data_IF_945627272315
#
_entry.id   IF_945627272315
#
_cell.length_a   1.000
_cell.length_b   1.000
_cell.length_c   1.000
_cell.angle_alpha   90.00
_cell.angle_beta   90.00
_cell.angle_gamma   90.00
#
_symmetry.space_group_name_H-M   'P 1'
#
loop_
_entity.id
_entity.type
_entity.pdbx_description
1 polymer ?
#
# COMPACT_ATOMS: atom_id res chain seq x y z
N UNK A 1 4.22 13.30 -14.08
CA UNK A 1 3.51 13.12 -12.66
C UNK A 1 1.97 13.49 -13.18
N UNK A 2 0.75 12.45 -12.68
CA UNK A 2 -0.86 12.36 -12.78
C UNK A 2 -1.25 12.61 -12.09
N UNK A 3 -2.12 14.00 -12.68
CA UNK A 3 -3.37 14.38 -10.95
C UNK A 3 -4.58 13.92 -11.67
N UNK A 4 -5.11 13.62 -10.48
CA UNK A 4 -7.20 13.51 -10.41
C UNK A 4 -7.46 14.77 -9.34
N UNK A 5 -8.39 15.17 -9.72
CA UNK A 5 -8.82 16.05 -8.30
C UNK A 5 -10.49 15.97 -8.58
N UNK A 6 -10.97 15.48 -7.22
CA UNK A 6 -12.56 15.41 -7.59
C UNK A 6 -12.81 15.40 -5.95
N UNK A 7 -14.37 16.06 -5.73
CA UNK A 7 -14.83 15.46 -4.15
C UNK A 7 -13.97 16.45 -3.16
N UNK A 8 -13.41 17.94 -3.80
CA UNK A 8 -12.76 18.25 -3.03
C UNK A 8 -11.31 17.94 -2.18
N UNK A 9 -11.27 16.49 -3.06
CA UNK A 9 -9.61 15.73 -2.72
C UNK A 9 -8.29 15.95 -4.07
N UNK A 10 -7.26 16.14 -3.78
CA UNK A 10 -6.56 15.47 -4.92
C UNK A 10 -5.91 14.26 -4.61
N UNK A 11 -5.16 13.53 -5.75
CA UNK A 11 -4.03 12.63 -5.99
C UNK A 11 -3.21 12.74 -6.58
N UNK A 12 -2.20 12.73 -6.87
CA UNK A 12 -0.93 12.83 -7.61
C UNK A 12 0.31 11.44 -7.64
N UNK A 13 0.53 10.91 -8.69
CA UNK A 13 0.71 9.58 -9.12
C UNK A 13 1.62 9.68 -9.80
N UNK A 14 3.17 9.12 -9.67
CA UNK A 14 3.96 8.81 -10.47
C UNK A 14 3.93 7.08 -10.98
N UNK A 15 3.92 7.11 -12.79
CA UNK A 15 4.38 5.93 -13.07
C UNK A 15 5.28 4.95 -13.09
N UNK A 16 6.19 5.71 -12.40
CA UNK A 16 7.38 5.20 -11.83
C UNK A 16 6.93 4.02 -10.39
N UNK A 17 6.64 3.36 -10.24
CA UNK A 17 6.78 2.08 -8.50
C UNK A 17 4.79 2.33 -8.94
N UNK A 18 4.05 3.60 -9.72
CA UNK A 18 2.38 3.35 -9.93
C UNK A 18 2.83 3.94 -8.29
N UNK A 19 3.36 5.32 -7.95
CA UNK A 19 3.44 5.48 -6.31
C UNK A 19 2.45 6.93 -6.56
N UNK A 20 1.47 6.94 -5.46
CA UNK A 20 0.95 7.50 -4.75
C UNK A 20 1.85 8.80 -4.07
N UNK A 21 2.25 9.75 -4.62
CA UNK A 21 2.71 10.68 -4.01
C UNK A 21 2.49 11.59 -3.40
N UNK A 22 1.36 12.05 -3.55
CA UNK A 22 0.41 12.63 -2.52
C UNK A 22 -1.36 12.93 -2.70
N UNK A 23 -1.86 12.76 -1.77
CA UNK A 23 -3.20 12.76 -1.44
C UNK A 23 -3.89 14.03 -0.37
N UNK A 24 -4.58 14.91 -0.72
CA UNK A 24 -5.44 15.76 -0.39
C UNK A 24 -6.67 15.74 -0.47
N UNK A 25 -6.92 16.64 0.97
CA UNK A 25 -8.36 17.01 1.08
C UNK A 25 -9.23 18.41 1.57
N UNK A 26 -9.49 19.08 0.76
CA UNK A 26 -9.51 20.49 1.08
C UNK A 26 -8.13 21.22 1.39
N UNK A 27 -7.21 20.80 0.48
CA UNK A 27 -6.09 21.36 0.40
C UNK A 27 -4.70 21.03 1.67
N UNK A 28 -5.72 20.25 2.70
CA UNK A 28 -4.67 19.47 3.78
C UNK A 28 -4.37 17.78 3.25
N UNK A 29 -3.12 17.56 3.65
CA UNK A 29 -2.35 16.51 3.65
C UNK A 29 -3.41 15.16 4.08
N UNK A 30 -4.06 14.05 3.00
CA UNK A 30 -4.41 13.08 3.84
C UNK A 30 -3.41 11.84 4.58
N UNK A 31 -2.29 11.72 3.46
CA UNK A 31 -0.70 11.28 3.64
C UNK A 31 -0.17 11.49 3.89
N UNK A 32 1.11 11.95 4.35
CA UNK A 32 2.34 12.69 3.92
C UNK A 32 2.98 12.74 2.83
N UNK A 33 2.70 13.88 2.49
CA UNK A 33 3.61 14.16 0.93
C UNK A 33 4.79 13.30 0.64
N UNK A 34 5.35 12.85 -0.82
CA UNK A 34 6.50 11.98 -0.89
C UNK A 34 7.35 13.18 -0.60
N UNK A 35 8.50 13.16 0.15
CA UNK A 35 9.47 14.15 0.35
C UNK A 35 10.92 13.34 0.83
N UNK A 36 12.18 14.18 0.98
CA UNK A 36 13.30 13.24 1.39
C UNK A 36 13.73 13.53 2.94
N UNK A 37 13.71 12.18 3.64
CA UNK A 37 13.97 12.37 5.21
C UNK A 37 15.46 11.92 5.53
N UNK A 38 16.25 12.76 5.51
CA UNK A 38 17.52 12.24 5.90
C UNK A 38 18.40 11.28 4.82
N UNK A 39 18.04 11.53 3.45
CA UNK A 39 18.94 11.09 2.54
C UNK A 39 17.72 9.83 1.77
N UNK A 40 16.75 9.78 2.50
CA UNK A 40 15.74 8.82 1.61
C UNK A 40 14.21 9.24 1.58
N UNK A 41 13.75 8.78 0.52
CA UNK A 41 12.55 8.69 -0.04
C UNK A 41 11.57 8.35 1.13
N UNK A 42 10.78 9.29 1.31
CA UNK A 42 9.38 8.49 2.59
C UNK A 42 8.34 9.20 2.05
N UNK A 43 7.00 8.96 2.41
CA UNK A 43 5.90 9.77 2.45
C UNK A 43 4.81 8.97 0.89
N UNK A 44 3.47 9.31 0.40
CA UNK A 44 2.90 8.72 -0.24
C UNK A 44 2.18 7.62 0.00
N UNK A 45 2.13 6.57 -1.02
CA UNK A 45 1.99 5.07 -0.82
C UNK A 45 1.97 4.45 -2.09
N UNK A 46 3.25 3.71 -1.64
CA UNK A 46 3.37 2.97 -2.74
C UNK A 46 3.11 1.23 -2.67
N UNK A 47 2.92 0.67 -3.25
CA UNK A 47 2.52 -0.80 -3.69
C UNK A 47 3.92 -1.62 -3.21
N UNK A 48 3.46 -3.21 -2.84
CA UNK A 48 4.12 -4.31 -1.97
C UNK A 48 3.70 -5.35 -2.96
N UNK A 49 4.45 -5.72 -3.99
CA UNK A 49 3.93 -6.50 -4.54
C UNK A 49 5.72 -7.22 -5.47
N UNK A 50 5.29 -8.67 -5.52
CA UNK A 50 4.70 -9.58 -4.90
C UNK A 50 4.50 -10.11 -3.97
N UNK A 51 5.69 -9.48 -3.30
CA UNK A 51 5.67 -10.00 -1.43
C UNK A 51 5.39 -8.55 -0.73
N UNK A 52 4.91 -8.74 0.28
CA UNK A 52 5.29 -7.29 1.28
C UNK A 52 6.17 -7.09 2.02
N UNK A 53 6.67 -8.27 2.79
CA UNK A 53 8.24 -8.61 3.17
C UNK A 53 8.99 -8.95 2.63
N UNK A 54 10.32 -9.85 3.25
CA UNK A 54 11.43 -10.01 2.50
C UNK A 54 10.76 -11.33 1.69
N UNK A 55 11.52 -11.41 0.28
CA UNK A 55 11.05 -12.22 -0.45
C UNK A 55 11.61 -13.77 -0.22
N UNK A 56 12.12 -13.97 0.62
CA UNK A 56 12.79 -15.38 1.37
C UNK A 56 13.29 -16.44 0.24
N UNK A 57 12.77 -17.56 -0.12
CA UNK A 57 13.09 -18.19 -0.90
C UNK A 57 13.08 -17.92 -2.67
N UNK A 58 12.05 -16.85 -2.66
CA UNK A 58 11.87 -16.33 -4.39
C UNK A 58 12.94 -15.49 -4.50
N UNK A 59 13.84 -15.41 -3.97
CA UNK A 59 15.28 -14.28 -4.09
C UNK A 59 14.61 -12.78 -4.02
N UNK A 60 13.05 -12.20 -4.53
CA UNK A 60 12.92 -10.88 -4.80
C UNK A 60 13.55 -9.54 -3.42
N UNK A 61 13.03 -8.94 -3.33
CA UNK A 61 13.79 -8.06 -2.73
C UNK A 61 12.73 -7.66 -1.67
N UNK A 62 13.18 -7.16 -0.35
CA UNK A 62 11.54 -6.18 0.57
C UNK A 62 10.82 -5.78 -0.59
N UNK A 63 9.48 -5.98 -0.37
CA UNK A 63 8.40 -5.34 -0.68
C UNK A 63 8.22 -5.21 -2.70
N UNK A 64 9.31 -6.72 -3.06
CA UNK A 64 9.20 -7.27 -4.30
C UNK A 64 9.52 -6.13 -5.35
N UNK A 65 9.04 -6.54 -6.55
CA UNK A 65 9.56 -5.56 -7.93
C UNK A 65 8.29 -4.04 -8.31
N UNK A 66 7.02 -4.27 -7.45
CA UNK A 66 6.27 -3.35 -8.19
C UNK A 66 6.27 -1.90 -7.75
N UNK A 67 7.20 -1.36 -6.86
CA UNK A 67 7.62 -0.14 -6.22
C UNK A 67 8.66 0.69 -7.52
N UNK A 68 9.32 -0.70 -7.91
CA UNK A 68 10.34 -0.13 -8.63
C UNK A 68 10.19 -0.25 -10.24
N UNK A 69 9.52 -1.03 -10.73
CA UNK A 69 8.98 -1.11 -12.09
C UNK A 69 8.23 0.24 -12.35
N UNK A 70 8.60 0.51 -14.08
CA UNK A 70 7.76 1.63 -14.37
C UNK A 70 6.22 1.01 -15.40
N UNK A 71 5.57 1.77 -14.65
CA UNK A 71 3.76 1.00 -15.27
C UNK A 71 3.21 2.15 -15.97
N UNK A 72 2.30 1.77 -16.95
CA UNK A 72 1.91 2.31 -18.38
C UNK A 72 0.51 2.51 -17.42
N UNK A 73 0.67 4.08 -17.84
CA UNK A 73 -0.96 4.30 -17.60
C UNK A 73 -2.09 4.16 -18.85
N UNK A 74 -3.18 3.09 -18.34
CA UNK A 74 -3.94 2.33 -19.07
C UNK A 74 -4.89 3.39 -19.27
N UNK A 75 -5.57 4.38 -17.70
CA UNK A 75 -6.68 5.41 -18.36
C UNK A 75 -6.89 6.08 -17.31
N UNK A 76 -7.11 7.28 -17.80
CA UNK A 76 -7.16 8.26 -16.50
C UNK A 76 -8.50 9.51 -17.22
N UNK A 77 -9.19 9.54 -15.86
CA UNK A 77 -10.82 10.66 -15.71
C UNK A 77 -10.12 11.51 -14.50
N UNK A 78 -10.54 12.70 -14.58
CA UNK A 78 -10.68 13.58 -13.04
C UNK A 78 -10.33 13.02 -11.62
N UNK A 79 -11.24 11.93 -11.69
CA UNK A 79 -11.39 10.98 -10.44
C UNK A 79 -10.25 10.05 -10.62
N UNK A 80 -9.89 9.52 -11.12
CA UNK A 80 -9.32 7.98 -11.20
C UNK A 80 -8.17 7.68 -12.42
N UNK A 81 -7.12 6.86 -11.93
CA UNK A 81 -5.77 7.01 -12.72
C UNK A 81 -5.82 5.01 -12.92
N UNK A 82 -5.77 4.92 -13.76
CA UNK A 82 -5.26 3.14 -13.35
C UNK A 82 -4.12 3.09 -14.40
N UNK A 83 -3.09 1.98 -13.90
CA UNK A 83 -1.60 1.85 -14.79
C UNK A 83 -1.71 0.35 -14.26
N UNK A 84 -0.96 -0.10 -15.62
CA UNK A 84 -0.92 -1.66 -15.89
C UNK A 84 0.82 -1.76 -15.70
N UNK A 85 1.30 -3.47 -15.74
CA UNK A 85 2.41 -3.44 -15.72
C UNK A 85 2.32 -4.87 -16.33
N UNK A 86 3.09 -4.90 -17.36
CA UNK A 86 3.24 -6.44 -18.00
C UNK A 86 4.91 -6.92 -17.25
N UNK A 87 4.49 -8.26 -16.46
CA UNK A 87 6.00 -8.61 -15.50
C UNK A 87 6.78 -9.74 -16.90
N UNK A 88 7.88 -8.78 -16.56
CA UNK A 88 9.29 -9.51 -17.32
C UNK A 88 10.11 -10.25 -16.00
N UNK A 89 9.77 -10.11 -14.94
CA UNK A 89 10.53 -11.04 -13.58
C UNK A 89 10.54 -12.21 -13.72
N UNK A 90 11.51 -12.57 -13.29
CA UNK A 90 11.21 -14.13 -13.37
C UNK A 90 10.56 -14.90 -12.34
N UNK A 91 9.54 -15.92 -12.95
CA UNK A 91 8.72 -16.45 -11.66
C UNK A 91 7.69 -16.20 -11.98
N UNK A 92 7.68 -14.94 -12.59
CA UNK A 92 5.96 -14.06 -12.66
C UNK A 92 5.54 -13.64 -14.39
N UNK A 93 6.34 -14.08 -15.51
CA UNK A 93 6.15 -13.80 -16.58
C UNK A 93 4.75 -14.59 -16.94
N UNK A 94 3.92 -13.60 -17.62
CA UNK A 94 2.36 -13.91 -18.03
C UNK A 94 1.53 -13.34 -17.06
N UNK A 95 1.88 -12.75 -16.04
CA UNK A 95 1.27 -11.99 -15.13
C UNK A 95 0.80 -11.05 -15.62
N UNK A 96 0.07 -10.18 -16.00
CA UNK A 96 -0.58 -8.65 -15.73
C UNK A 96 -1.35 -8.08 -14.41
N UNK A 97 -0.52 -7.07 -14.12
CA UNK A 97 -1.07 -6.01 -13.08
C UNK A 97 -1.84 -4.53 -13.03
N UNK A 98 -3.05 -4.62 -12.34
CA UNK A 98 -3.18 -3.16 -12.63
C UNK A 98 -3.39 -2.52 -11.17
N UNK A 99 -3.32 -1.20 -11.22
CA UNK A 99 -3.57 -0.12 -9.81
C UNK A 99 -4.59 0.67 -10.70
N UNK A 100 -5.32 0.54 -9.69
CA UNK A 100 -6.23 1.92 -9.85
C UNK A 100 -6.04 2.61 -8.32
N UNK A 101 -5.96 4.04 -9.13
CA UNK A 101 -6.70 4.98 -7.79
C UNK A 101 -7.70 5.88 -7.89
N UNK A 102 -8.91 5.93 -7.17
CA UNK A 102 -10.31 6.16 -7.35
C UNK A 102 -10.63 6.76 -6.40
N UNK A 103 -10.77 8.69 -6.57
CA UNK A 103 -11.74 8.87 -6.07
C UNK A 103 -12.70 8.97 -5.59
N UNK A 104 -13.40 9.19 -4.25
CA UNK A 104 -14.57 9.01 -4.24
C UNK A 104 -15.08 10.15 -3.34
N UNK A 105 -16.91 10.75 -2.93
CA UNK A 105 -16.99 11.61 -1.87
C UNK A 105 -16.18 11.23 -0.49
N UNK A 106 -16.28 9.62 -0.28
CA UNK A 106 -15.79 9.38 1.25
C UNK A 106 -14.38 9.40 1.18
N UNK A 107 -13.40 9.45 0.04
CA UNK A 107 -12.15 9.15 0.19
C UNK A 107 -11.48 8.63 -0.75
N UNK A 108 -10.38 7.98 -0.66
CA UNK A 108 -9.71 7.55 -1.81
C UNK A 108 -9.85 5.93 -2.01
N UNK A 109 -10.32 4.90 -2.93
CA UNK A 109 -9.76 3.46 -3.23
C UNK A 109 -8.92 3.58 -4.04
N UNK A 110 -8.23 2.49 -3.62
CA UNK A 110 -6.87 2.15 -4.00
C UNK A 110 -6.97 0.40 -4.65
N UNK A 111 -6.71 0.05 -5.38
CA UNK A 111 -7.18 -1.66 -5.92
C UNK A 111 -5.37 -2.03 -6.42
N UNK A 112 -5.62 -3.21 -6.43
CA UNK A 112 -4.50 -4.18 -6.88
C UNK A 112 -5.22 -4.78 -7.86
N UNK A 113 -5.00 -5.42 -8.90
CA UNK A 113 -5.69 -6.69 -9.62
C UNK A 113 -4.39 -7.07 -10.45
N UNK A 114 -4.52 -8.75 -10.15
CA UNK A 114 -3.72 -9.58 -10.69
C UNK A 114 -4.37 -10.66 -11.40
N UNK A 115 -3.85 -10.58 -13.22
CA UNK A 115 -4.30 -11.70 -13.55
C UNK A 115 -3.55 -12.35 -14.11
N UNK A 116 -3.23 -13.96 -13.84
CA UNK A 116 -2.33 -15.01 -13.92
C UNK A 116 -2.92 -15.35 -15.49
N UNK A 117 -1.69 -14.93 -16.04
CA UNK A 117 -1.80 -15.60 -18.01
C UNK A 117 -0.73 -16.92 -18.20
N UNK A 118 -0.20 -16.99 -16.86
CA UNK A 118 0.81 -18.28 -16.94
C UNK A 118 0.24 -19.35 -17.01
N UNK A 119 1.02 -20.48 -17.12
CA UNK A 119 0.32 -22.02 -17.26
C UNK A 119 0.56 -22.70 -15.57
N UNK A 120 1.31 -22.13 -14.85
CA UNK A 120 1.52 -22.20 -13.30
C UNK A 120 0.46 -21.66 -12.16
N UNK A 121 0.20 -21.88 -11.27
CA UNK A 121 0.15 -21.20 -9.88
C UNK A 121 0.95 -20.06 -9.46
N UNK A 122 0.63 -19.17 -9.32
CA UNK A 122 1.48 -17.74 -8.39
C UNK A 122 1.36 -17.48 -7.31
N UNK A 123 2.17 -17.66 -6.54
CA UNK A 123 2.56 -17.02 -4.94
C UNK A 123 2.28 -15.15 -5.29
N UNK A 124 1.31 -14.76 -4.47
CA UNK A 124 1.20 -13.26 -4.48
C UNK A 124 0.87 -13.54 -2.85
N UNK A 125 1.18 -12.32 -2.15
CA UNK A 125 1.05 -11.91 -0.70
C UNK A 125 1.61 -10.50 -1.13
N UNK A 126 0.65 -9.14 -1.38
CA UNK A 126 0.92 -8.27 -1.71
C UNK A 126 0.23 -7.34 -0.15
N UNK A 127 0.67 -5.95 -0.26
CA UNK A 127 0.08 -4.88 0.70
C UNK A 127 0.23 -3.45 -0.16
N UNK A 128 -0.19 -2.69 0.81
CA UNK A 128 0.00 -0.65 0.49
C UNK A 128 0.91 -0.14 1.71
N UNK A 129 1.86 0.07 0.80
CA UNK A 129 2.39 1.27 2.21
C UNK A 129 2.34 2.66 2.22
N UNK A 130 1.07 3.07 2.99
CA UNK A 130 0.49 4.45 2.99
C UNK A 130 1.39 5.06 4.57
N UNK A 131 1.91 6.44 4.21
CA UNK A 131 2.72 6.98 5.24
C UNK A 131 1.49 8.05 5.43
N UNK A 132 1.14 8.07 7.05
CA UNK A 132 0.23 9.25 7.77
C UNK A 132 0.91 10.24 8.63
N UNK A 133 1.20 11.59 8.46
CA UNK A 133 1.72 12.40 9.30
C UNK A 133 1.06 12.33 10.83
N UNK A 134 1.79 12.54 11.90
CA UNK A 134 2.08 12.71 12.58
C UNK A 134 1.68 14.20 13.23
N UNK A 135 1.07 14.84 14.07
CA UNK A 135 1.40 16.48 14.12
C UNK A 135 2.81 16.72 14.50
N UNK A 136 3.20 18.08 14.20
CA UNK A 136 4.53 18.72 14.46
C UNK A 136 4.64 18.89 16.18
N UNK A 137 5.87 18.03 16.75
CA UNK A 137 5.59 17.94 17.62
C UNK A 137 5.32 16.72 18.40
N UNK A 138 5.31 15.53 17.59
CA UNK A 138 4.36 14.26 18.70
C UNK A 138 5.73 13.98 19.06
N UNK A 139 5.52 12.82 20.01
CA UNK A 139 6.14 12.02 20.46
C UNK A 139 5.73 10.62 20.08
N UNK A 140 5.44 10.38 19.33
CA UNK A 140 5.12 9.18 18.47
C UNK A 140 3.76 8.26 18.69
N UNK A 141 2.93 9.23 19.07
CA UNK A 141 1.64 8.34 19.51
C UNK A 141 0.52 8.62 18.27
N UNK A 142 0.20 7.75 18.08
CA UNK A 142 -1.25 7.73 17.79
C UNK A 142 -2.57 6.40 17.80
N UNK A 143 -3.64 6.32 17.95
CA UNK A 143 -4.39 5.46 17.69
C UNK A 143 -4.87 3.94 16.74
N UNK A 144 -5.42 3.18 17.21
CA UNK A 144 -5.84 2.19 16.44
C UNK A 144 -7.08 1.41 17.03
N UNK A 145 -8.36 1.68 16.21
CA UNK A 145 -9.76 1.54 17.14
C UNK A 145 -9.85 2.00 18.84
N UNK A 146 -9.12 3.47 18.73
CA UNK A 146 -9.50 3.93 20.02
C UNK A 146 -8.53 3.44 21.00
N UNK A 147 -7.41 2.30 20.56
CA UNK A 147 -6.65 2.03 21.60
C UNK A 147 -5.13 2.66 21.33
N UNK A 148 -4.45 3.70 22.19
CA UNK A 148 -3.32 3.95 21.74
C UNK A 148 -1.77 2.95 21.72
N UNK A 149 -0.85 3.28 20.94
CA UNK A 149 0.25 3.29 20.46
C UNK A 149 1.32 4.21 20.40
N UNK A 150 2.97 3.49 20.54
CA UNK A 150 3.73 4.89 20.21
C UNK A 150 4.89 3.86 19.17
N UNK A 151 4.75 5.42 18.20
CA UNK A 151 5.96 4.48 16.90
C UNK A 151 7.26 4.31 17.48
N UNK A 152 7.98 5.06 19.01
CA UNK A 152 8.89 5.35 19.69
C UNK A 152 9.62 3.81 19.78
N UNK A 153 8.24 3.07 19.73
CA UNK A 153 8.76 1.51 20.74
C UNK A 153 9.08 0.80 19.44
N UNK A 154 8.96 0.72 18.12
CA UNK A 154 8.92 0.10 17.33
C UNK A 154 10.70 0.20 16.80
N UNK A 155 11.39 -1.26 16.92
CA UNK A 155 12.90 -1.72 16.39
C UNK A 155 12.47 -1.59 15.31
N UNK A 156 11.33 -2.72 14.87
CA UNK A 156 11.06 -3.01 13.98
C UNK A 156 9.67 -3.20 13.73
N UNK A 157 9.26 -3.64 12.22
CA UNK A 157 7.45 -2.93 11.98
C UNK A 157 6.91 -4.51 13.07
N UNK A 158 5.72 -3.76 13.86
CA UNK A 158 5.14 -4.66 14.65
C UNK A 158 3.39 -5.10 13.52
N UNK A 159 3.10 -6.24 14.07
CA UNK A 159 1.99 -6.84 13.13
C UNK A 159 0.58 -6.89 13.90
N UNK A 160 -0.46 -6.44 13.62
CA UNK A 160 -1.54 -6.38 13.84
C UNK A 160 -2.29 -6.98 13.26
N UNK A 161 -3.74 -7.74 13.68
CA UNK A 161 -4.72 -8.36 12.68
C UNK A 161 -6.06 -7.55 12.80
N UNK A 162 -6.87 -7.37 11.77
CA UNK A 162 -8.25 -6.58 11.87
C UNK A 162 -8.85 -7.62 10.96
N UNK A 163 -10.27 -7.14 11.28
CA UNK A 163 -11.31 -8.03 10.22
C UNK A 163 -11.45 -7.66 8.85
N UNK A 164 -10.54 -6.45 8.56
CA UNK A 164 -10.55 -5.70 7.28
C UNK A 164 -11.04 -4.20 6.98
N UNK A 165 -11.03 -4.20 8.38
CA UNK A 165 -11.05 -2.28 8.89
C UNK A 165 -10.46 -2.09 10.20
N UNK A 166 -9.98 -0.91 9.97
CA UNK A 166 -9.65 0.07 11.50
C UNK A 166 -9.81 1.32 11.48
N UNK A 167 -10.07 1.90 12.22
CA UNK A 167 -9.90 3.26 12.50
C UNK A 167 -8.81 3.84 13.28
N UNK A 168 -7.55 4.89 12.12
CA UNK A 168 -6.12 5.57 12.90
C UNK A 168 -6.40 7.00 13.20
N UNK A 169 -5.92 6.91 14.36
CA UNK A 169 -5.88 8.90 14.75
C UNK A 169 -4.90 9.12 14.97
N UNK A 170 -4.59 10.27 14.37
CA UNK A 170 -2.90 11.01 14.31
C UNK A 170 -2.92 12.54 14.79
N UNK A 171 -3.56 12.73 16.04
CA UNK A 171 -3.66 13.94 16.40
C UNK A 171 -5.17 14.20 16.08
N UNK A 172 -5.33 15.34 15.33
CA UNK A 172 -6.87 15.95 15.33
C UNK A 172 -7.14 14.98 13.42
N UNK A 173 -6.20 14.39 13.19
CA UNK A 173 -6.81 13.53 12.32
C UNK A 173 -7.46 12.19 12.33
N UNK A 174 -8.27 11.61 12.03
CA UNK A 174 -9.03 10.13 11.58
C UNK A 174 -9.58 10.02 10.46
N UNK A 175 -8.98 8.66 10.44
CA UNK A 175 -9.04 7.92 8.92
C UNK A 175 -9.92 6.36 9.20
N UNK A 176 -10.94 6.12 8.23
CA UNK A 176 -10.92 4.89 8.39
C UNK A 176 -10.32 4.29 7.28
N UNK A 177 -9.39 3.38 7.49
CA UNK A 177 -8.83 1.83 6.44
C UNK A 177 -9.86 0.87 6.36
N UNK A 178 -10.66 0.71 4.96
CA UNK A 178 -11.71 -0.46 4.54
C UNK A 178 -10.20 -1.49 3.70
N UNK A 179 -10.48 -2.74 3.96
CA UNK A 179 -9.52 -3.43 3.19
C UNK A 179 -10.58 -5.01 2.69
N UNK A 180 -10.12 -5.25 1.63
CA UNK A 180 -10.74 -6.22 0.83
C UNK A 180 -9.71 -7.53 0.90
N UNK A 181 -9.33 -8.44 1.47
CA UNK A 181 -8.03 -9.66 1.99
C UNK A 181 -6.92 -9.44 2.34
N UNK A 182 -7.04 -7.72 2.65
CA UNK A 182 -5.60 -7.51 3.73
C UNK A 182 -6.03 -7.56 5.02
N UNK A 183 -5.84 -8.73 6.12
CA UNK A 183 -6.02 -8.53 7.27
C UNK A 183 -5.03 -8.75 8.46
N UNK A 184 -3.55 -8.27 7.77
CA UNK A 184 -2.50 -8.58 8.43
C UNK A 184 -2.50 -7.09 8.18
N UNK A 185 -1.92 -6.03 9.37
CA UNK A 185 -1.80 -4.55 9.11
C UNK A 185 -0.39 -4.50 9.53
N UNK A 186 0.88 -3.86 8.69
CA UNK A 186 2.15 -3.17 9.40
C UNK A 186 2.03 -1.84 10.06
N UNK A 187 2.76 -1.96 11.60
CA UNK A 187 3.27 -0.51 12.05
C UNK A 187 4.63 -0.45 12.24
N UNK A 188 4.86 0.75 11.40
CA UNK A 188 6.26 1.10 11.32
C UNK A 188 6.86 2.55 11.03
N UNK A 189 7.55 2.62 11.96
CA UNK A 189 8.32 4.67 11.31
C UNK A 189 9.64 4.21 11.41
N UNK A 190 10.41 4.95 10.39
CA UNK A 190 11.77 5.38 10.77
C UNK A 190 11.78 6.80 11.55
N UNK A 191 10.98 7.60 11.64
CA UNK A 191 10.67 8.81 12.33
C UNK A 191 9.35 8.67 12.84
N UNK A 192 9.82 8.36 13.97
CA UNK A 192 8.37 7.97 14.75
C UNK A 192 7.73 9.60 15.15
N UNK A 193 8.51 11.05 15.18
CA UNK A 193 7.75 11.92 15.23
C UNK A 193 7.21 12.71 14.18
N UNK A 194 7.10 12.58 13.56
CA UNK A 194 6.66 12.49 11.80
C UNK A 194 5.74 12.34 10.99
N UNK A 195 5.99 10.79 11.14
CA UNK A 195 4.52 9.94 10.88
C UNK A 195 4.80 8.30 11.11
N UNK A 196 3.39 7.63 10.53
CA UNK A 196 3.30 6.58 10.79
C UNK A 196 3.16 5.76 9.66
N UNK A 197 3.75 4.76 9.19
CA UNK A 197 3.00 3.75 8.02
C UNK A 197 2.13 2.53 9.07
N UNK A 198 1.02 2.21 8.27
CA UNK A 198 -0.06 1.44 8.81
C UNK A 198 -0.53 0.77 7.27
N UNK A 199 -0.23 -0.53 7.44
CA UNK A 199 0.37 -0.86 5.91
C UNK A 199 -0.86 -2.33 5.86
N UNK A 200 -1.93 -1.93 5.80
CA UNK A 200 -2.25 -3.03 5.33
C UNK A 200 -2.08 -4.14 4.03
N UNK A 201 -1.96 -5.77 4.64
CA UNK A 201 -0.77 -6.30 3.67
C UNK A 201 -1.95 -7.83 3.91
N UNK A 202 -1.59 -8.76 2.38
CA UNK A 202 -2.34 -9.96 3.00
C UNK A 202 -1.91 -11.02 3.97
N UNK A 203 -0.16 -10.82 4.20
CA UNK A 203 0.42 -11.78 4.94
C UNK A 203 1.71 -11.70 5.69
N UNK A 204 1.85 -9.96 4.94
CA UNK A 204 3.41 -9.71 5.97
C UNK A 204 4.31 -10.36 5.38
N UNK A 205 5.45 -10.61 6.38
CA UNK A 205 6.70 -11.42 6.11
C UNK A 205 6.54 -12.83 5.46
N UNK A 206 5.37 -13.54 4.78
CA UNK A 206 4.91 -14.66 4.52
C UNK A 206 5.90 -15.33 3.74
N UNK A 207 6.32 -14.49 2.87
CA UNK A 207 7.87 -15.29 2.02
C UNK A 207 8.52 -15.37 2.55
N UNK A 208 8.92 -14.88 3.62
CA UNK A 208 10.33 -15.06 4.10
C UNK A 208 9.96 -16.56 5.03
N UNK A 209 8.66 -16.18 5.97
CA UNK A 209 8.46 -16.75 7.49
C UNK A 209 7.75 -18.56 7.07
N UNK A 210 6.96 -18.54 5.90
CA UNK A 210 6.10 -19.61 5.42
C UNK A 210 6.62 -19.85 3.75
N UNK A 211 7.18 -21.09 3.62
CA UNK A 211 8.13 -21.70 3.12
C UNK A 211 7.61 -22.53 1.64
N UNK A 212 6.52 -22.94 2.56
CA UNK A 212 5.19 -23.33 1.42
C UNK A 212 4.05 -22.59 1.31
N UNK A 213 3.85 -21.83 0.25
CA UNK A 213 2.55 -21.02 -0.16
C UNK A 213 1.22 -21.56 0.31
N UNK A 214 0.42 -20.44 1.47
CA UNK A 214 -1.23 -21.31 1.89
C UNK A 214 -1.61 -21.06 0.50
N UNK A 215 -2.69 -22.09 0.26
CA UNK A 215 -3.94 -21.56 -0.66
C UNK A 215 -3.96 -20.42 -0.54
N UNK A 216 -4.25 -19.38 0.27
CA UNK A 216 -4.97 -17.81 0.02
C UNK A 216 -4.01 -17.00 -0.57
N UNK A 217 -2.68 -17.30 -0.56
CA UNK A 217 -1.40 -16.64 -1.44
C UNK A 217 -1.44 -17.06 -2.84
N UNK A 218 -2.08 -18.39 -3.49
CA UNK A 218 -1.86 -18.98 -4.66
C UNK A 218 -3.09 -18.76 -5.69
N UNK A 219 -2.27 -17.83 -6.70
CA UNK A 219 -3.36 -17.44 -7.82
C UNK A 219 -3.03 -18.26 -8.94
N UNK A 220 -4.07 -19.19 -9.41
CA UNK A 220 -4.45 -19.83 -10.25
C UNK A 220 -4.04 -19.75 -11.69
N UNK A 221 -3.83 -20.33 -12.93
CA UNK A 221 -3.95 -19.82 -14.10
C UNK A 221 -5.34 -19.24 -14.47
N UNK A 222 -5.11 -18.56 -15.55
CA UNK A 222 -6.44 -17.30 -15.70
C UNK A 222 -7.68 -17.06 -14.85
N UNK A 223 -7.52 -16.92 -13.61
CA UNK A 223 -7.83 -15.79 -12.84
C UNK A 223 -7.24 -14.88 -11.91
N UNK A 224 -8.31 -13.89 -11.93
CA UNK A 224 -7.71 -12.22 -11.36
C UNK A 224 -8.20 -12.08 -9.86
N UNK A 225 -7.06 -12.16 -9.04
CA UNK A 225 -7.41 -11.37 -7.61
C UNK A 225 -7.31 -10.00 -7.72
N UNK A 226 -7.89 -9.65 -6.65
CA UNK A 226 -8.00 -8.44 -6.09
C UNK A 226 -7.49 -7.82 -4.99
N UNK A 227 -6.65 -7.03 -4.17
CA UNK A 227 -6.32 -6.64 -3.27
C UNK A 227 -6.47 -4.96 -2.92
N UNK A 228 -7.53 -4.77 -1.99
CA UNK A 228 -8.24 -3.11 -1.85
C UNK A 228 -7.47 -2.62 -0.81
N UNK A 229 -7.62 -1.65 -0.72
CA UNK A 229 -7.31 -0.38 0.53
C UNK A 229 -8.25 0.31 0.21
N UNK A 230 -9.17 1.16 1.17
CA UNK A 230 -10.09 2.66 0.87
C UNK A 230 -9.49 3.23 2.20
N UNK A 231 -9.14 4.49 2.22
CA UNK A 231 -8.73 5.40 2.87
C UNK A 231 -9.96 6.45 3.15
N UNK A 232 -11.03 6.23 4.11
CA UNK A 232 -11.93 6.89 3.96
C UNK A 232 -11.84 8.31 5.08
N UNK A 233 -12.47 9.19 5.11
CA UNK A 233 -12.12 10.56 5.61
C UNK A 233 -13.31 11.26 6.35
#
# INVERSE_FOLDING_TARGET
>A
MIQCSAYNQTITVEPDGALLTSYTRAGQDVLMPRQQLDGNWRGGCHVCMPNFGPGGESGLAQHGFGRTSTWQVSQQTDSMVALTLQVDEAGYRGLTFTITYQLAPTGLAMVLAATNGADAPVRLAPGWHPYFALPTGSDGGFTIDGSPYNAVEYAEAQFIRTSGQLALGCGDNSYTLVSSNLTTVALWSAHPGRYICVEPTLAGNSFADEPTAPARELLAPGHTAEYRLDIQL
#
